data_IF_193777976387
#
_entry.id   IF_193777976387
#
_cell.length_a   1.000
_cell.length_b   1.000
_cell.length_c   1.000
_cell.angle_alpha   90.00
_cell.angle_beta   90.00
_cell.angle_gamma   90.00
#
_symmetry.space_group_name_H-M   'P 1'
#
loop_
_entity.id
_entity.type
_entity.pdbx_description
1 polymer ?
#
# COMPACT_ATOMS: atom_id res chain seq x y z
N UNK A 1 7.55 -6.87 -10.58
CA UNK A 1 8.55 -6.60 -9.66
C UNK A 1 9.50 -7.91 -9.24
N UNK A 2 9.46 -8.99 -10.70
CA UNK A 2 10.44 -10.24 -9.88
C UNK A 2 11.83 -10.22 -10.28
N UNK A 3 12.97 -10.83 -9.17
CA UNK A 3 14.22 -10.62 -9.24
C UNK A 3 14.69 -9.94 -8.33
N UNK A 4 14.29 -9.11 -7.44
CA UNK A 4 15.52 -7.89 -6.98
C UNK A 4 15.28 -8.99 -5.26
N UNK A 5 16.60 -9.52 -4.76
CA UNK A 5 16.45 -9.69 -3.29
C UNK A 5 16.72 -8.37 -2.36
N UNK A 6 16.24 -7.93 -2.61
CA UNK A 6 16.58 -6.44 -1.87
C UNK A 6 15.07 -5.56 -2.08
N UNK A 7 14.44 -5.02 -0.33
CA UNK A 7 13.65 -4.00 -0.41
C UNK A 7 14.41 -3.11 0.35
N UNK A 8 13.58 -1.71 0.54
CA UNK A 8 14.02 -0.58 1.29
C UNK A 8 13.40 -1.13 2.59
N UNK A 9 14.15 -0.45 3.65
CA UNK A 9 13.99 -1.15 4.97
C UNK A 9 12.13 -0.79 5.20
N UNK A 10 11.97 0.39 5.19
CA UNK A 10 10.40 0.91 5.04
C UNK A 10 9.45 0.29 4.52
N UNK A 11 9.29 -1.11 4.08
CA UNK A 11 8.99 -2.40 3.13
C UNK A 11 8.89 -3.04 4.22
N UNK A 12 9.36 -3.52 5.30
CA UNK A 12 9.09 -4.28 6.34
C UNK A 12 8.34 -3.76 7.52
N UNK A 13 7.54 -4.94 7.82
CA UNK A 13 6.71 -4.69 8.78
C UNK A 13 7.16 -4.09 10.23
N UNK A 14 8.36 -4.88 10.83
CA UNK A 14 9.18 -4.52 11.85
C UNK A 14 10.21 -3.41 11.03
N UNK A 15 10.65 -2.05 11.26
CA UNK A 15 11.81 -1.28 10.85
C UNK A 15 12.74 -1.21 11.88
N UNK A 16 13.51 -2.43 10.94
CA UNK A 16 14.97 -2.99 11.31
C UNK A 16 16.13 -2.53 10.34
N UNK A 17 16.90 -1.95 10.62
CA UNK A 17 18.45 -1.66 9.94
C UNK A 17 18.50 -2.68 9.06
N UNK A 18 18.28 -2.97 7.81
CA UNK A 18 19.39 -3.96 7.48
C UNK A 18 17.66 -4.96 6.78
N UNK A 19 16.65 -5.28 6.81
CA UNK A 19 15.51 -6.10 7.13
C UNK A 19 15.49 -6.03 5.58
N UNK A 20 15.73 -5.15 4.62
CA UNK A 20 15.15 -5.88 3.30
C UNK A 20 16.64 -6.32 2.88
N UNK A 21 17.15 -6.25 3.02
CA UNK A 21 18.58 -6.96 2.82
C UNK A 21 18.53 -8.57 2.83
N UNK A 22 18.50 -9.30 2.24
CA UNK A 22 18.91 -11.01 1.96
C UNK A 22 17.02 -11.37 2.59
N UNK A 23 16.22 -11.04 1.65
CA UNK A 23 15.04 -12.09 2.64
C UNK A 23 14.77 -13.05 1.52
N UNK A 24 15.03 -14.24 1.74
CA UNK A 24 14.65 -15.39 0.53
C UNK A 24 13.38 -15.23 0.36
N UNK A 25 13.14 -15.84 -1.51
CA UNK A 25 11.88 -15.84 -1.33
C UNK A 25 10.72 -16.50 -0.89
N UNK A 26 11.01 -17.68 -0.07
CA UNK A 26 10.13 -18.55 1.16
C UNK A 26 9.89 -17.69 2.48
N UNK A 27 10.42 -16.69 2.91
CA UNK A 27 10.69 -15.90 4.35
C UNK A 27 9.77 -14.34 4.09
N UNK A 28 9.72 -14.64 2.59
CA UNK A 28 8.83 -13.17 2.77
C UNK A 28 7.71 -12.85 3.22
N UNK A 29 6.59 -13.90 3.05
CA UNK A 29 5.87 -13.89 3.72
C UNK A 29 5.68 -13.57 5.28
N UNK A 30 5.52 -12.53 5.79
CA UNK A 30 5.66 -11.87 7.03
C UNK A 30 6.71 -10.89 7.51
N UNK A 31 7.66 -10.70 6.83
CA UNK A 31 8.85 -9.98 7.15
C UNK A 31 8.53 -8.42 6.09
N UNK A 32 7.96 -8.40 5.10
CA UNK A 32 7.92 -7.38 4.49
C UNK A 32 6.40 -7.36 3.60
N UNK A 33 5.61 -6.13 3.51
CA UNK A 33 4.36 -5.80 3.08
C UNK A 33 4.61 -6.36 1.54
N UNK A 34 3.78 -7.12 1.10
CA UNK A 34 3.73 -8.16 -0.13
C UNK A 34 2.48 -7.10 -1.10
N UNK A 35 1.65 -7.14 -0.51
CA UNK A 35 0.24 -6.37 -0.86
C UNK A 35 0.70 -4.76 -1.92
N UNK A 36 1.80 -4.30 -2.28
CA UNK A 36 2.06 -2.96 -2.56
C UNK A 36 1.19 -1.78 -2.28
N UNK A 37 1.94 -1.09 -2.18
CA UNK A 37 1.32 0.38 -1.56
C UNK A 37 -0.03 0.61 -2.38
N UNK A 38 -0.04 0.35 -3.62
CA UNK A 38 -0.85 0.40 -4.60
C UNK A 38 -2.21 0.05 -4.63
N UNK A 39 -2.10 -1.19 -4.14
CA UNK A 39 -3.02 -2.17 -3.69
C UNK A 39 -4.21 -1.13 -2.62
N UNK A 40 -3.56 -0.59 -1.47
CA UNK A 40 -3.93 -0.08 -0.51
C UNK A 40 -4.53 1.38 -1.09
N UNK A 41 -4.02 1.57 -1.65
CA UNK A 41 -4.09 3.56 -1.86
C UNK A 41 -5.46 3.37 -3.06
N UNK A 42 -5.51 2.22 -3.74
CA UNK A 42 -6.27 1.89 -5.20
C UNK A 42 -7.67 1.51 -3.23
N UNK A 43 -7.80 1.08 -2.76
CA UNK A 43 -9.15 0.46 -1.95
C UNK A 43 -9.40 1.88 -1.03
N UNK A 44 -8.55 2.86 -0.79
CA UNK A 44 -9.04 3.74 -0.17
C UNK A 44 -9.51 4.75 -0.89
N UNK A 45 -8.65 4.80 -2.15
CA UNK A 45 -10.08 5.57 -2.71
C UNK A 45 -11.15 4.97 -3.58
N UNK A 46 -11.52 3.61 -3.67
CA UNK A 46 -12.37 3.30 -3.72
C UNK A 46 -13.69 3.21 -2.87
N UNK A 47 -13.11 3.44 -1.61
CA UNK A 47 -13.82 3.78 -0.47
C UNK A 47 -14.50 4.98 -0.23
N UNK A 48 -13.48 5.76 -0.64
CA UNK A 48 -13.57 7.29 -0.11
C UNK A 48 -14.33 8.10 -2.03
N UNK A 49 -14.45 7.64 -2.96
CA UNK A 49 -15.26 7.91 -4.07
C UNK A 49 -16.62 8.14 -4.23
N UNK A 50 -17.47 7.21 -2.91
CA UNK A 50 -18.57 7.34 -2.78
C UNK A 50 -18.51 8.59 -1.93
N UNK A 51 -18.05 8.60 -0.92
CA UNK A 51 -17.81 9.98 -0.09
C UNK A 51 -17.75 11.40 -0.83
N UNK A 52 -16.67 10.70 -1.72
CA UNK A 52 -16.66 12.33 -2.73
C UNK A 52 -17.62 12.42 -3.62
N UNK A 53 -18.26 11.41 -4.58
CA UNK A 53 -18.82 11.98 -4.88
C UNK A 53 -20.39 12.80 -4.49
N UNK A 54 -21.00 11.50 -3.44
CA UNK A 54 -21.86 12.47 -2.49
C UNK A 54 -21.32 14.17 -2.24
N UNK A 55 -20.44 14.37 -1.56
CA UNK A 55 -20.22 15.43 -1.29
C UNK A 55 -20.52 16.35 -2.59
N UNK A 56 -19.56 16.03 -3.82
CA UNK A 56 -19.87 17.04 -5.29
C UNK A 56 -21.09 17.21 -5.73
N UNK A 57 -21.85 16.12 -5.04
CA UNK A 57 -23.42 16.09 -5.89
C UNK A 57 -24.36 16.78 -4.58
N UNK A 58 -23.93 17.43 -3.28
CA UNK A 58 -24.23 17.84 -2.85
C UNK A 58 -23.81 19.45 -2.93
N UNK A 59 -22.70 19.99 -3.02
CA UNK A 59 -22.10 21.31 -4.01
C UNK A 59 -23.00 21.12 -5.08
N UNK A 60 -23.14 20.64 -6.22
CA UNK A 60 -23.52 20.77 -7.36
C UNK A 60 -25.20 21.35 -7.05
N UNK A 61 -25.83 20.81 -6.16
CA UNK A 61 -27.30 20.69 -6.07
C UNK A 61 -27.67 22.00 -5.02
N UNK A 62 -26.80 22.72 -4.31
CA UNK A 62 -26.88 23.48 -3.16
C UNK A 62 -26.32 24.57 -3.97
N UNK A 63 -25.48 25.03 -5.08
CA UNK A 63 -25.59 26.13 -5.93
C UNK A 63 -26.44 26.39 -6.51
#
# INVERSE_FOLDING_TARGET
WAGQTYVPDSCCIEETSGCGKQIAANETYGLIYTDGCFNMVQMEINQSLMIVGVLAFVLVFVE
#
